data_IF_076250260758
#
_entry.id   IF_076250260758
#
_cell.length_a   1.000
_cell.length_b   1.000
_cell.length_c   1.000
_cell.angle_alpha   90.00
_cell.angle_beta   90.00
_cell.angle_gamma   90.00
#
_symmetry.space_group_name_H-M   'P 1'
#
loop_
_entity.id
_entity.type
_entity.pdbx_description
1 polymer ?
#
# COMPACT_ATOMS: atom_id res chain seq x y z
N UNK A 1 -19.67 -4.47 15.40
CA UNK A 1 -19.08 -5.40 14.31
C UNK A 1 -20.62 -4.71 13.25
N UNK A 2 -20.23 -5.06 11.79
CA UNK A 2 -20.89 -4.36 10.72
C UNK A 2 -22.19 -4.94 10.42
N UNK A 3 -23.51 -4.24 9.51
CA UNK A 3 -24.44 -5.28 9.17
C UNK A 3 -24.07 -6.02 7.99
N UNK A 4 -24.16 -7.02 8.10
CA UNK A 4 -24.35 -7.80 6.55
C UNK A 4 -25.49 -8.16 6.37
N UNK A 5 -26.39 -8.19 6.96
CA UNK A 5 -28.06 -8.56 6.58
C UNK A 5 -28.73 -8.09 4.81
N UNK A 6 -27.93 -6.91 4.48
CA UNK A 6 -28.23 -6.94 3.34
C UNK A 6 -27.34 -7.41 1.99
N UNK A 7 -26.53 -8.47 2.43
CA UNK A 7 -25.44 -9.47 1.36
C UNK A 7 -26.00 -10.57 1.07
N UNK A 8 -26.61 -10.78 -0.17
CA UNK A 8 -27.58 -12.10 -0.78
C UNK A 8 -26.27 -13.38 -1.04
N UNK A 9 -25.20 -13.30 -0.97
CA UNK A 9 -24.10 -14.60 -1.27
C UNK A 9 -23.15 -14.74 0.17
N UNK A 10 -23.12 -15.96 0.09
CA UNK A 10 -21.95 -16.27 0.98
C UNK A 10 -20.73 -16.07 1.09
N UNK A 11 -20.01 -15.93 -0.06
CA UNK A 11 -18.95 -15.79 -0.33
C UNK A 11 -18.70 -14.49 -0.17
N UNK A 12 -19.25 -13.22 -0.67
CA UNK A 12 -19.13 -12.17 -0.31
C UNK A 12 -18.91 -11.85 1.01
N UNK A 13 -20.12 -12.61 1.81
CA UNK A 13 -20.03 -12.36 3.45
C UNK A 13 -19.02 -13.11 4.11
N UNK A 14 -18.43 -13.61 4.03
CA UNK A 14 -16.90 -14.76 4.47
C UNK A 14 -16.13 -13.67 4.06
N UNK A 15 -16.01 -13.19 2.90
CA UNK A 15 -14.74 -12.43 2.25
C UNK A 15 -14.95 -10.72 3.37
N UNK A 16 -16.38 -10.54 3.49
CA UNK A 16 -16.18 -9.66 4.67
C UNK A 16 -16.10 -9.51 5.87
N UNK A 17 -16.34 -10.66 6.21
CA UNK A 17 -15.75 -10.91 8.16
C UNK A 17 -14.58 -10.71 7.84
N UNK A 18 -13.68 -11.88 6.99
CA UNK A 18 -12.25 -11.57 6.86
C UNK A 18 -11.81 -10.18 6.87
N UNK A 19 -12.34 -9.10 6.72
CA UNK A 19 -11.56 -8.10 6.53
C UNK A 19 -12.02 -7.44 8.30
N UNK A 20 -12.48 -8.05 9.05
CA UNK A 20 -12.45 -7.81 10.38
C UNK A 20 -10.88 -8.55 10.94
N UNK A 21 -10.58 -9.17 10.69
CA UNK A 21 -9.70 -9.80 11.46
C UNK A 21 -7.91 -9.65 10.67
N UNK A 22 -8.33 -8.46 9.78
CA UNK A 22 -6.26 -7.92 8.95
C UNK A 22 -5.76 -7.34 10.35
N UNK A 23 -4.67 -8.07 10.48
CA UNK A 23 -3.39 -7.07 11.32
C UNK A 23 -3.39 -5.57 10.24
N UNK A 24 -3.26 -4.76 11.33
CA UNK A 24 -3.23 -3.31 11.36
C UNK A 24 -2.22 -2.40 12.22
N UNK A 25 -1.49 -1.58 11.77
CA UNK A 25 0.34 -1.41 12.45
C UNK A 25 -0.26 -0.29 12.87
N UNK A 26 -1.16 0.49 13.10
CA UNK A 26 -1.86 1.65 13.88
C UNK A 26 -3.11 1.46 13.80
N UNK A 27 -3.99 1.74 14.67
CA UNK A 27 -5.46 1.95 15.27
C UNK A 27 -5.45 3.46 15.58
N UNK A 28 -6.47 3.99 15.07
CA UNK A 28 -7.16 5.51 16.23
C UNK A 28 -8.85 5.48 15.56
N UNK A 29 -8.98 5.83 16.86
CA UNK A 29 -10.27 6.63 16.43
C UNK A 29 -10.91 8.09 15.73
N UNK A 30 -11.25 7.69 14.84
CA UNK A 30 -11.56 8.85 14.01
C UNK A 30 -12.85 8.96 13.94
N UNK A 31 -13.64 10.15 14.00
CA UNK A 31 -15.07 10.73 14.55
C UNK A 31 -15.30 10.75 13.21
N UNK A 32 -16.35 9.91 12.70
CA UNK A 32 -17.16 10.40 11.54
C UNK A 32 -17.53 11.45 10.85
N UNK A 33 -17.92 12.33 12.14
CA UNK A 33 -17.86 13.69 11.80
C UNK A 33 -17.23 14.91 11.08
N UNK A 34 -15.89 14.14 10.89
CA UNK A 34 -14.48 14.77 10.44
C UNK A 34 -14.81 14.11 9.47
N UNK A 35 -15.30 13.07 8.97
CA UNK A 35 -15.03 12.58 7.29
C UNK A 35 -16.37 12.70 6.58
N UNK A 36 -15.81 12.87 5.56
CA UNK A 36 -16.48 13.16 4.70
C UNK A 36 -16.72 12.43 3.18
N UNK A 37 -18.26 11.99 2.56
CA UNK A 37 -18.60 10.82 1.21
C UNK A 37 -18.39 12.28 0.38
N UNK A 38 -17.46 11.55 -0.56
CA UNK A 38 -17.24 12.59 -1.73
C UNK A 38 -17.29 11.53 -3.00
N UNK A 39 -18.15 12.34 -3.84
CA UNK A 39 -18.46 11.13 -5.45
C UNK A 39 -17.47 10.37 -5.75
N UNK A 40 -17.45 9.07 -6.31
CA UNK A 40 -15.73 8.85 -7.65
C UNK A 40 -16.23 9.79 -8.95
N UNK A 41 -14.77 10.13 -9.21
CA UNK A 41 -14.23 10.34 -10.31
C UNK A 41 -14.86 9.30 -11.63
N UNK A 42 -15.62 9.13 -12.16
CA UNK A 42 -16.62 8.50 -13.26
C UNK A 42 -16.49 8.89 -14.54
N UNK A 43 -16.11 8.15 -15.18
CA UNK A 43 -17.28 8.00 -16.98
C UNK A 43 -18.37 7.03 -17.03
N UNK A 44 -19.14 7.63 -17.89
CA UNK A 44 -20.10 6.29 -17.94
C UNK A 44 -19.74 4.91 -18.02
N UNK A 45 -18.67 4.37 -18.38
CA UNK A 45 -17.98 2.86 -18.29
C UNK A 45 -17.47 3.17 -17.26
N UNK A 46 -16.68 3.75 -16.52
CA UNK A 46 -15.43 3.77 -16.04
C UNK A 46 -15.29 4.14 -15.09
N UNK A 47 -14.61 4.09 -13.44
CA UNK A 47 -14.43 4.26 -12.36
C UNK A 47 -13.14 4.51 -12.15
N UNK A 48 -12.79 5.62 -11.83
CA UNK A 48 -11.04 6.48 -12.17
C UNK A 48 -10.26 6.22 -10.66
N UNK A 49 -11.33 6.49 -9.90
CA UNK A 49 -10.91 6.66 -8.40
C UNK A 49 -11.67 5.07 -7.16
N UNK A 50 -12.00 3.82 -7.79
CA UNK A 50 -12.35 2.56 -7.67
C UNK A 50 -11.18 2.71 -6.32
N UNK A 51 -11.76 2.57 -4.92
CA UNK A 51 -10.83 1.99 -3.82
C UNK A 51 -9.68 3.33 -3.12
N UNK A 52 -9.92 4.76 -3.94
CA UNK A 52 -9.17 5.65 -3.75
C UNK A 52 -9.60 6.92 -2.90
N UNK A 53 -9.48 7.16 -1.75
CA UNK A 53 -10.09 8.48 -0.74
C UNK A 53 -8.96 9.45 -0.80
N UNK A 54 -9.01 10.42 0.20
CA UNK A 54 -8.17 11.53 0.69
C UNK A 54 -8.14 11.30 2.29
N UNK A 55 -6.63 11.66 2.60
CA UNK A 55 -6.30 12.03 3.90
C UNK A 55 -5.60 13.56 4.09
N UNK A 56 -6.40 14.30 5.13
CA UNK A 56 -5.29 15.36 5.42
C UNK A 56 -3.86 15.03 5.85
N UNK A 57 -3.01 16.24 5.49
CA UNK A 57 -1.80 15.47 5.70
C UNK A 57 -1.31 15.79 7.07
N UNK A 58 -2.00 16.37 8.69
CA UNK A 58 -1.89 16.30 9.63
C UNK A 58 -2.20 14.94 10.36
N UNK A 59 -3.74 14.90 9.35
CA UNK A 59 -3.90 12.89 10.01
C UNK A 59 -2.58 11.94 9.23
N UNK A 60 -2.33 12.43 8.11
CA UNK A 60 -1.44 11.09 7.77
C UNK A 60 0.00 11.71 8.81
N UNK A 61 0.53 12.74 9.17
CA UNK A 61 1.74 12.87 10.07
C UNK A 61 1.65 12.55 11.26
N UNK A 62 0.27 12.52 12.07
CA UNK A 62 0.28 11.74 13.07
C UNK A 62 0.33 10.24 12.86
N UNK A 63 -0.37 9.41 12.06
CA UNK A 63 -0.30 8.47 11.65
C UNK A 63 1.49 7.19 11.37
N UNK A 64 2.57 8.61 10.77
CA UNK A 64 3.49 8.12 10.62
C UNK A 64 4.10 8.26 11.92
N UNK A 65 4.44 8.69 12.81
CA UNK A 65 4.49 8.96 13.81
C UNK A 65 4.37 7.78 14.55
N UNK A 66 2.87 7.68 14.81
CA UNK A 66 2.32 6.62 16.03
C UNK A 66 2.83 5.00 15.40
N UNK A 67 3.28 5.02 14.15
CA UNK A 67 3.19 3.59 13.33
C UNK A 67 5.10 3.77 13.61
N UNK A 68 5.65 4.79 13.92
CA UNK A 68 7.08 4.61 13.64
C UNK A 68 7.90 5.29 12.84
N UNK A 69 7.76 5.63 11.55
CA UNK A 69 7.83 5.12 10.10
C UNK A 69 9.30 6.14 9.92
N UNK A 70 10.26 5.31 10.07
CA UNK A 70 11.27 5.69 9.83
C UNK A 70 12.04 5.31 8.94
N UNK A 71 12.65 6.01 7.88
CA UNK A 71 13.62 5.73 6.70
C UNK A 71 14.78 6.41 6.49
N UNK A 72 16.00 5.68 6.40
CA UNK A 72 17.42 6.15 6.66
C UNK A 72 17.55 7.07 7.75
N UNK A 73 16.94 6.55 8.93
CA UNK A 73 17.37 7.66 10.15
C UNK A 73 16.40 9.02 9.72
N UNK A 74 15.26 9.10 9.25
CA UNK A 74 14.70 10.64 8.73
C UNK A 74 13.42 9.49 8.94
N UNK A 75 12.76 10.85 9.79
CA UNK A 75 11.07 10.92 9.70
C UNK A 75 10.61 10.58 8.46
N UNK A 76 9.75 9.64 8.41
CA UNK A 76 8.75 9.59 6.83
C UNK A 76 7.66 9.88 6.93
N UNK A 77 6.53 10.68 6.25
CA UNK A 77 5.26 10.53 5.93
C UNK A 77 4.79 10.22 4.51
N UNK A 78 4.66 8.67 4.75
CA UNK A 78 3.73 8.47 3.67
C UNK A 78 3.03 9.04 2.77
N UNK A 79 2.97 9.06 1.66
CA UNK A 79 1.81 9.70 0.87
C UNK A 79 1.03 9.11 0.60
N UNK A 80 1.06 7.61 0.74
CA UNK A 80 -0.27 6.49 0.47
C UNK A 80 -0.34 6.02 1.66
N UNK A 81 -1.86 5.63 2.43
CA UNK A 81 -1.89 4.62 3.08
C UNK A 81 -2.63 3.38 3.07
N UNK A 82 -3.17 2.27 3.11
CA UNK A 82 -3.96 1.13 2.96
C UNK A 82 -4.55 0.91 3.97
N UNK A 83 -6.13 1.28 3.93
CA UNK A 83 -6.91 1.54 5.40
C UNK A 83 -7.92 0.57 5.39
N UNK A 84 -8.73 0.61 6.97
CA UNK A 84 -9.95 0.24 6.97
C UNK A 84 -10.78 1.01 8.16
N UNK A 85 -11.77 1.14 7.61
CA UNK A 85 -12.23 2.26 8.47
C UNK A 85 -14.15 1.99 8.04
N UNK A 86 -14.60 1.44 9.40
CA UNK A 86 -16.11 1.46 9.33
C UNK A 86 -17.06 0.78 7.96
N UNK A 87 -16.08 -0.60 6.94
CA UNK A 87 -16.85 -0.84 6.20
C UNK A 87 -16.41 -0.60 4.97
N UNK A 88 -15.17 0.80 4.93
CA UNK A 88 -14.40 1.28 3.85
C UNK A 88 -13.31 0.58 3.61
N UNK A 89 -13.16 0.31 2.47
CA UNK A 89 -11.63 -0.36 2.72
C UNK A 89 -11.03 0.19 1.38
N UNK A 90 -9.84 0.66 1.23
CA UNK A 90 -9.22 1.14 -0.04
C UNK A 90 -8.00 1.61 0.47
N UNK A 91 -7.19 2.86 -0.38
CA UNK A 91 -5.96 3.51 -0.46
C UNK A 91 -6.36 4.57 -0.23
N UNK A 92 -5.61 5.36 0.76
CA UNK A 92 -6.28 7.08 0.93
C UNK A 92 -4.73 7.63 0.34
N UNK A 93 -4.71 8.79 -0.28
CA UNK A 93 -3.57 9.44 -0.60
C UNK A 93 -3.60 11.20 -0.26
N UNK A 94 -2.55 11.59 0.70
CA UNK A 94 -2.78 13.00 1.02
C UNK A 94 -3.14 13.71 0.26
N UNK A 95 -3.70 14.66 0.56
CA UNK A 95 -4.14 15.68 -0.23
C UNK A 95 -3.88 17.21 0.58
N UNK A 96 -2.68 17.50 -0.11
CA UNK A 96 -2.39 18.82 1.02
C UNK A 96 -3.28 19.86 0.56
N UNK A 97 -4.14 19.94 -0.27
CA UNK A 97 -5.22 21.22 -0.24
C UNK A 97 -6.10 21.13 1.14
N UNK A 98 -6.12 19.81 1.89
CA UNK A 98 -7.04 20.00 3.38
C UNK A 98 -6.42 20.22 4.34
N UNK A 99 -5.36 20.45 4.53
CA UNK A 99 -4.28 21.19 5.31
C UNK A 99 -4.96 22.04 6.13
N UNK A 100 -6.20 22.80 5.81
CA UNK A 100 -7.06 23.80 6.51
C UNK A 100 -8.25 23.46 7.05
N UNK A 101 -8.61 22.31 6.20
CA UNK A 101 -9.89 21.45 6.60
C UNK A 101 -9.99 21.11 7.92
N UNK A 102 -11.53 21.18 8.60
CA UNK A 102 -11.85 20.64 9.84
C UNK A 102 -11.79 18.62 8.84
N UNK A 103 -12.06 18.49 7.92
CA UNK A 103 -12.32 17.30 7.36
C UNK A 103 -11.00 16.40 7.46
N UNK A 104 -10.66 15.26 8.44
CA UNK A 104 -9.83 14.36 7.89
C UNK A 104 -9.61 13.15 6.78
N UNK A 105 -10.59 12.70 5.97
CA UNK A 105 -10.82 11.68 5.65
C UNK A 105 -11.69 12.23 4.20
N UNK A 106 -11.50 12.52 3.01
CA UNK A 106 -12.81 11.99 2.10
C UNK A 106 -12.78 10.76 1.56
N UNK A 107 -14.00 10.04 1.62
CA UNK A 107 -14.09 8.45 0.98
C UNK A 107 -15.09 8.32 0.27
N UNK A 108 -14.56 7.25 -1.06
CA UNK A 108 -15.56 7.22 -1.72
C UNK A 108 -16.47 6.01 -1.85
N UNK A 109 -17.52 6.16 -2.20
CA UNK A 109 -19.22 5.10 -2.44
C UNK A 109 -18.02 3.59 -3.22
N UNK A 110 -17.41 3.21 -4.13
CA UNK A 110 -16.25 2.84 -4.13
C UNK A 110 -16.04 1.55 -3.01
N UNK A 111 -15.26 2.62 -1.93
CA UNK A 111 -14.85 2.17 -0.98
C UNK A 111 -15.55 1.14 0.04
N UNK A 112 -16.69 1.70 -0.15
CA UNK A 112 -18.02 1.06 0.99
C UNK A 112 -18.44 -0.57 1.06
N UNK A 113 -17.57 -1.12 1.47
CA UNK A 113 -18.13 -2.80 1.68
C UNK A 113 -18.97 -3.14 2.42
N UNK A 114 -19.27 -2.67 3.50
CA UNK A 114 -20.55 -2.69 4.07
C UNK A 114 -20.82 -1.54 4.91
N UNK A 115 -22.42 -1.41 5.38
CA UNK A 115 -22.44 -0.09 6.39
C UNK A 115 -22.87 -0.96 7.36
N UNK A 116 -22.65 -0.13 8.92
CA UNK A 116 -23.44 -0.38 10.10
C UNK A 116 -22.05 -0.18 10.69
N UNK A 117 -22.23 -0.44 12.30
CA UNK A 117 -20.98 -0.70 13.45
C UNK A 117 -20.56 0.95 13.85
N UNK A 118 -20.95 0.76 15.24
CA UNK A 118 -20.53 1.68 16.33
C UNK A 118 -18.68 1.54 16.43
N UNK A 119 -18.10 0.85 15.77
CA UNK A 119 -16.48 0.83 15.75
C UNK A 119 -16.12 1.81 15.02
N UNK A 120 -15.59 2.87 15.40
CA UNK A 120 -14.52 4.19 15.16
C UNK A 120 -13.27 4.35 14.93
N UNK A 121 -12.54 2.72 14.70
CA UNK A 121 -11.32 2.38 14.49
C UNK A 121 -10.65 2.27 13.20
N UNK A 122 -10.30 3.38 12.86
CA UNK A 122 -9.14 4.19 11.93
C UNK A 122 -8.13 2.78 12.02
N UNK A 123 -7.95 1.82 11.16
CA UNK A 123 -6.61 1.07 10.83
C UNK A 123 -6.13 1.67 9.78
N UNK A 124 -4.86 1.43 10.10
CA UNK A 124 -3.64 1.43 8.67
C UNK A 124 -3.10 0.21 8.48
N UNK A 125 -3.13 -0.77 7.49
CA UNK A 125 -3.03 -1.98 7.10
C UNK A 125 -1.13 -1.76 6.49
N UNK A 126 -1.20 -0.89 5.69
CA UNK A 126 0.23 -0.74 5.05
C UNK A 126 0.01 0.51 4.43
N UNK A 127 1.23 0.78 4.24
CA UNK A 127 1.62 2.25 3.42
C UNK A 127 2.51 2.59 2.30
N UNK A 128 2.71 3.24 1.54
CA UNK A 128 3.57 3.50 0.39
C UNK A 128 5.06 3.35 0.92
N UNK A 129 6.03 2.91 0.56
CA UNK A 129 7.63 2.92 1.01
C UNK A 129 8.24 3.10 -0.69
N UNK A 130 9.27 4.09 -0.27
CA UNK A 130 9.75 4.48 -1.42
C UNK A 130 10.38 3.97 -2.11
N UNK A 131 10.98 2.70 -1.95
CA UNK A 131 11.21 1.10 -2.44
C UNK A 131 10.73 -0.17 -2.41
N UNK A 132 10.75 -0.54 -3.34
CA UNK A 132 10.48 -2.05 -3.53
C UNK A 132 11.01 -2.55 -5.18
N UNK A 133 12.18 -3.50 -4.60
CA UNK A 133 12.72 -4.00 -6.01
C UNK A 133 11.26 -4.83 -6.88
N UNK A 134 11.21 -4.83 -8.05
CA UNK A 134 10.19 -5.79 -8.40
C UNK A 134 11.09 -6.69 -8.76
N UNK A 135 10.44 -7.75 -9.33
CA UNK A 135 10.79 -9.10 -9.89
C UNK A 135 10.43 -9.57 -11.04
N UNK A 136 10.36 -10.38 -12.50
CA UNK A 136 9.43 -10.48 -13.25
C UNK A 136 9.41 -11.96 -12.68
N UNK A 137 7.94 -12.17 -12.63
CA UNK A 137 7.29 -14.05 -12.35
C UNK A 137 7.36 -14.35 -13.63
N UNK A 138 7.14 -15.41 -13.29
CA UNK A 138 6.84 -16.12 -15.20
C UNK A 138 5.70 -15.95 -15.53
N UNK A 139 4.47 -15.60 -15.13
CA UNK A 139 3.29 -15.01 -15.57
C UNK A 139 3.68 -13.95 -16.66
N UNK A 140 4.47 -12.80 -16.05
CA UNK A 140 5.17 -11.49 -16.63
C UNK A 140 5.79 -11.86 -17.53
N UNK A 141 6.91 -12.78 -17.67
CA UNK A 141 7.61 -13.34 -18.47
C UNK A 141 7.32 -13.53 -19.71
N UNK A 142 6.27 -14.41 -19.47
CA UNK A 142 5.21 -14.95 -21.02
C UNK A 142 4.57 -14.12 -21.07
N UNK A 143 4.02 -12.85 -20.35
CA UNK A 143 3.12 -12.06 -21.40
C UNK A 143 4.55 -10.81 -22.25
N UNK A 144 5.54 -10.86 -21.68
CA UNK A 144 6.58 -9.86 -22.31
C UNK A 144 6.90 -11.07 -23.54
N UNK A 145 7.04 -12.22 -23.55
CA UNK A 145 6.90 -13.28 -24.65
C UNK A 145 6.43 -13.11 -25.90
N UNK A 146 4.87 -13.39 -25.11
CA UNK A 146 4.04 -13.20 -26.25
C UNK A 146 3.32 -11.75 -26.69
N UNK A 147 3.98 -10.70 -25.89
CA UNK A 147 3.98 -9.39 -26.93
C UNK A 147 5.40 -8.98 -27.77
N UNK A 148 6.31 -10.06 -28.25
CA UNK A 148 7.31 -10.11 -29.11
C UNK A 148 8.50 -10.00 -28.50
N UNK A 149 8.60 -10.03 -27.12
CA UNK A 149 10.16 -10.07 -26.14
C UNK A 149 10.90 -11.63 -26.46
N UNK A 150 12.12 -11.12 -27.05
CA UNK A 150 12.14 -12.42 -28.06
C UNK A 150 13.09 -13.03 -26.42
N UNK A 151 13.04 -14.70 -26.49
CA UNK A 151 14.17 -15.59 -26.03
C UNK A 151 15.28 -15.56 -25.06
N UNK A 152 15.85 -14.70 -25.69
CA UNK A 152 17.15 -14.34 -25.93
C UNK A 152 17.67 -13.13 -25.12
N UNK A 153 16.55 -12.04 -25.05
CA UNK A 153 16.59 -10.82 -24.18
C UNK A 153 16.39 -11.59 -22.54
N UNK A 154 15.21 -11.89 -22.47
CA UNK A 154 15.07 -12.71 -21.22
C UNK A 154 15.98 -13.64 -20.74
N UNK A 155 16.55 -14.48 -21.06
CA UNK A 155 17.91 -15.37 -20.89
C UNK A 155 19.03 -14.31 -20.63
N UNK A 156 19.25 -13.23 -21.27
CA UNK A 156 20.44 -12.38 -20.89
C UNK A 156 20.21 -11.62 -19.80
N UNK A 157 18.95 -11.37 -19.26
CA UNK A 157 18.86 -10.78 -18.19
C UNK A 157 18.96 -11.65 -17.15
N UNK A 158 18.13 -13.04 -17.46
CA UNK A 158 18.73 -13.26 -16.38
C UNK A 158 20.12 -14.06 -16.27
N UNK A 159 21.22 -14.19 -17.34
CA UNK A 159 22.66 -14.16 -16.65
C UNK A 159 23.20 -13.10 -16.48
N UNK A 160 22.74 -12.03 -16.63
CA UNK A 160 23.22 -10.61 -15.85
C UNK A 160 22.92 -10.53 -14.01
N UNK A 161 21.49 -10.83 -13.76
CA UNK A 161 21.43 -10.92 -12.33
C UNK A 161 22.17 -12.32 -11.80
N UNK A 162 22.79 -13.26 -12.82
CA UNK A 162 23.64 -14.78 -11.84
C UNK A 162 25.01 -13.77 -11.68
N UNK A 163 25.06 -13.30 -12.74
CA UNK A 163 26.51 -12.72 -12.71
C UNK A 163 26.77 -11.70 -11.67
N UNK A 164 25.58 -10.88 -11.57
CA UNK A 164 25.64 -9.91 -10.12
C UNK A 164 25.65 -10.73 -8.70
N UNK A 165 24.77 -11.91 -8.68
CA UNK A 165 25.02 -12.31 -7.59
C UNK A 165 26.23 -13.06 -7.02
N UNK A 166 26.44 -13.53 -8.40
CA UNK A 166 28.33 -14.42 -8.05
C UNK A 166 29.25 -12.96 -8.12
N UNK A 167 29.00 -11.91 -8.40
CA UNK A 167 29.90 -10.27 -7.79
C UNK A 167 29.57 -9.97 -6.42
N UNK A 168 28.35 -10.25 -6.36
CA UNK A 168 28.05 -9.59 -4.89
C UNK A 168 29.16 -10.87 -3.70
N UNK A 169 29.59 -11.76 -3.71
CA UNK A 169 30.13 -12.61 -3.01
C UNK A 169 31.71 -12.33 -2.96
N UNK A 170 32.40 -11.12 -4.00
CA UNK A 170 33.62 -11.13 -3.86
C UNK A 170 33.79 -9.26 -4.20
N UNK A 171 33.30 -8.24 -4.80
CA UNK A 171 32.70 -7.03 -4.77
C UNK A 171 31.81 -6.89 -3.52
N UNK A 172 32.93 -5.81 -2.67
CA UNK A 172 32.08 -5.21 -1.59
C UNK A 172 30.70 -4.36 -2.26
N UNK A 173 30.88 -3.91 -2.93
CA UNK A 173 29.58 -2.50 -3.59
C UNK A 173 28.87 -3.37 -4.23
N UNK A 174 29.45 -4.53 -5.25
CA UNK A 174 27.95 -5.38 -5.51
C UNK A 174 27.63 -5.62 -3.75
N UNK A 175 27.96 -6.32 -2.77
CA UNK A 175 27.77 -6.95 -2.07
C UNK A 175 27.02 -5.93 -1.42
N UNK A 176 27.17 -5.03 -1.00
CA UNK A 176 26.10 -3.58 -1.14
C UNK A 176 24.97 -3.56 -1.40
N UNK A 177 25.19 -3.26 -2.71
CA UNK A 177 23.65 -3.16 -3.54
C UNK A 177 22.87 -4.66 -3.39
N UNK A 178 23.20 -5.64 -3.48
CA UNK A 178 22.66 -7.18 -3.54
C UNK A 178 22.07 -7.34 -1.48
N UNK A 179 22.84 -6.48 -0.59
CA UNK A 179 22.00 -6.58 0.67
C UNK A 179 21.15 -4.92 0.45
N UNK A 180 21.01 -4.08 0.01
CA UNK A 180 20.15 -3.11 -0.10
C UNK A 180 18.97 -4.15 -1.18
N UNK A 181 19.44 -4.67 -1.82
CA UNK A 181 18.09 -5.13 -3.06
C UNK A 181 17.37 -5.77 -1.93
N UNK A 182 17.82 -6.85 -1.29
CA UNK A 182 17.02 -8.04 -0.10
C UNK A 182 16.67 -6.89 1.24
N UNK A 183 16.53 -5.92 0.96
CA UNK A 183 16.06 -4.66 1.97
C UNK A 183 17.11 -4.87 3.44
N UNK A 184 18.33 -5.48 3.67
CA UNK A 184 18.97 -5.39 4.81
C UNK A 184 19.94 -4.56 4.88
N UNK A 185 19.53 -3.61 5.28
CA UNK A 185 20.08 -2.24 4.89
C UNK A 185 20.81 -2.25 6.40
N UNK A 186 20.65 -2.76 7.22
CA UNK A 186 21.61 -2.62 8.93
C UNK A 186 22.96 -4.01 8.28
N UNK A 187 22.47 -4.76 7.65
CA UNK A 187 24.17 -5.24 7.27
C UNK A 187 24.71 -4.73 5.90
N UNK A 188 24.14 -4.05 4.85
CA UNK A 188 24.43 -3.41 4.26
C UNK A 188 25.77 -2.03 4.47
N UNK A 189 25.29 -1.29 5.86
CA UNK A 189 26.24 -0.53 6.43
C UNK A 189 26.92 -0.81 7.21
N UNK A 190 26.99 -2.08 7.72
CA UNK A 190 27.98 -3.11 8.00
C UNK A 190 29.42 -2.73 6.90
N UNK A 191 29.10 -2.69 5.78
CA UNK A 191 29.98 -3.16 4.23
C UNK A 191 30.35 -1.68 4.58
N UNK A 192 29.99 -0.63 4.69
CA UNK A 192 30.67 0.92 4.80
C UNK A 192 31.33 0.81 5.96
N UNK A 193 31.61 0.67 7.01
CA UNK A 193 32.62 0.66 7.88
C UNK A 193 33.56 -0.51 8.02
#
# INVERSE_FOLDING_TARGET
MGDFTKMKTVQKKAKRIGLLFSTAHATLAVDPKRCEDIPDVETADYVFTDGCGLIAPHLAQELARRIGIVIRTVRYTPSVFQIRYRGYKGVVTVDPKMKREVTLLKLRKSMKKFSGGCDYSFSVVEYSKPYGFGHLNDEVILLLHALGITSEVLLRKQRQHFDFLASATTDPRAAFRFLTYVNKYELAERLLL
#
